data_IF_083811859788
#
_entry.id   IF_083811859788
#
_cell.length_a   1.000
_cell.length_b   1.000
_cell.length_c   1.000
_cell.angle_alpha   90.00
_cell.angle_beta   90.00
_cell.angle_gamma   90.00
#
_symmetry.space_group_name_H-M   'P 1'
#
loop_
_entity.id
_entity.type
_entity.pdbx_description
1 polymer ?
#
# COMPACT_ATOMS: atom_id res chain seq x y z
N UNK A 1 8.19 -3.88 -23.35
CA UNK A 1 6.88 -4.61 -22.49
C UNK A 1 6.93 -3.45 -21.55
N UNK A 2 7.97 -3.17 -20.22
CA UNK A 2 7.27 -2.08 -19.17
C UNK A 2 7.16 -0.67 -19.80
N UNK A 3 8.02 -0.32 -20.48
CA UNK A 3 8.12 1.09 -21.00
C UNK A 3 6.63 1.18 -21.82
N UNK A 4 6.17 0.25 -23.11
CA UNK A 4 4.97 0.18 -23.77
C UNK A 4 3.63 0.45 -23.02
N UNK A 5 3.37 0.12 -21.53
CA UNK A 5 2.58 -1.01 -20.83
C UNK A 5 2.40 0.71 -19.85
N UNK A 6 3.47 1.63 -19.44
CA UNK A 6 3.44 2.26 -18.32
C UNK A 6 3.69 3.94 -18.74
N UNK A 7 4.72 3.85 -19.81
CA UNK A 7 5.15 5.20 -20.47
C UNK A 7 6.15 5.43 -19.88
N UNK A 8 6.78 4.92 -18.79
CA UNK A 8 7.84 4.98 -18.37
C UNK A 8 8.51 3.81 -17.00
N UNK A 9 9.57 3.34 -17.15
CA UNK A 9 10.36 2.48 -16.37
C UNK A 9 10.46 2.70 -14.89
N UNK A 10 10.07 0.99 -14.15
CA UNK A 10 10.01 1.31 -13.00
C UNK A 10 11.44 1.86 -12.39
N UNK A 11 12.83 1.92 -13.47
CA UNK A 11 13.94 2.93 -12.45
C UNK A 11 13.59 4.42 -12.50
N UNK A 12 12.98 4.78 -13.69
CA UNK A 12 12.23 6.11 -13.63
C UNK A 12 11.60 6.27 -12.41
N UNK A 13 10.66 5.71 -12.09
CA UNK A 13 9.84 6.13 -10.69
C UNK A 13 10.38 5.75 -9.15
N UNK A 14 11.64 5.31 -9.69
CA UNK A 14 12.60 4.75 -7.93
C UNK A 14 13.26 5.60 -8.35
N UNK A 15 14.20 6.52 -9.11
CA UNK A 15 14.97 7.49 -9.21
C UNK A 15 14.29 8.76 -8.45
N UNK A 16 13.70 8.76 -8.99
CA UNK A 16 12.45 10.44 -8.84
C UNK A 16 12.08 9.87 -6.95
N UNK A 17 11.31 8.66 -6.45
CA UNK A 17 11.51 8.41 -5.44
C UNK A 17 12.83 8.75 -4.23
N UNK A 18 13.96 8.62 -5.21
CA UNK A 18 15.47 8.03 -4.81
C UNK A 18 15.62 10.05 -4.30
N UNK A 19 15.54 10.71 -5.19
CA UNK A 19 16.09 11.97 -5.36
C UNK A 19 15.07 12.93 -4.08
N UNK A 20 13.81 12.53 -3.55
CA UNK A 20 12.96 13.05 -2.48
C UNK A 20 13.84 12.70 -1.26
N UNK A 21 14.33 11.67 -1.21
CA UNK A 21 15.45 11.07 0.37
C UNK A 21 16.75 11.54 0.35
N UNK A 22 17.13 12.43 -0.51
CA UNK A 22 18.36 12.36 -0.19
C UNK A 22 19.35 13.71 0.17
N UNK A 23 17.96 14.65 1.16
CA UNK A 23 18.42 15.96 1.77
C UNK A 23 18.71 14.99 3.05
N UNK A 24 20.21 14.80 4.07
CA UNK A 24 20.28 14.40 4.48
C UNK A 24 21.05 15.23 5.79
N UNK A 25 20.56 15.19 6.88
CA UNK A 25 21.35 15.97 8.11
C UNK A 25 22.44 14.75 8.55
N UNK A 26 23.27 15.03 9.26
CA UNK A 26 24.77 14.31 9.67
C UNK A 26 24.02 12.79 10.72
N UNK A 27 24.91 12.28 10.81
CA UNK A 27 25.07 11.03 11.58
C UNK A 27 25.08 10.91 13.29
N UNK A 28 24.14 11.11 13.99
CA UNK A 28 23.82 10.58 15.57
C UNK A 28 23.89 9.30 15.99
N UNK A 29 24.51 9.32 16.92
CA UNK A 29 24.93 7.64 17.38
C UNK A 29 23.88 7.05 18.32
N UNK A 30 23.08 6.62 17.72
CA UNK A 30 21.54 5.36 18.03
C UNK A 30 21.50 4.69 17.18
N UNK A 31 21.38 3.46 17.72
CA UNK A 31 20.90 2.54 16.90
C UNK A 31 19.98 2.64 16.02
N UNK A 32 19.66 2.99 14.68
CA UNK A 32 18.97 3.44 13.82
C UNK A 32 17.73 2.75 14.02
N UNK A 33 16.64 3.34 14.46
CA UNK A 33 15.36 3.24 14.11
C UNK A 33 15.14 3.19 12.83
N UNK A 34 14.30 2.14 12.33
CA UNK A 34 13.89 1.98 10.87
C UNK A 34 13.15 3.09 10.83
N UNK A 35 13.16 3.96 9.74
CA UNK A 35 11.97 4.75 9.73
C UNK A 35 10.63 4.09 9.43
N UNK A 36 9.35 4.53 9.50
CA UNK A 36 7.59 4.37 9.75
C UNK A 36 7.89 3.80 7.79
N UNK A 37 8.26 4.12 7.32
CA UNK A 37 8.23 3.94 5.60
C UNK A 37 8.92 2.74 5.66
N UNK A 38 10.20 2.73 5.56
CA UNK A 38 11.39 1.09 5.65
C UNK A 38 10.55 0.47 6.45
N UNK A 39 10.30 0.24 7.52
CA UNK A 39 9.32 -0.23 8.65
C UNK A 39 8.04 -1.52 8.29
N UNK A 40 7.44 -0.43 7.39
CA UNK A 40 6.05 -0.68 6.08
C UNK A 40 6.38 -2.02 4.84
N UNK A 41 7.52 -1.39 4.60
CA UNK A 41 7.85 -2.02 3.12
C UNK A 41 7.89 -3.73 3.15
N UNK A 42 6.88 -3.85 2.26
CA UNK A 42 6.62 -5.33 2.46
C UNK A 42 8.20 -6.32 1.24
N UNK A 43 8.80 -7.34 1.82
CA UNK A 43 9.83 -8.14 0.97
C UNK A 43 8.97 -9.36 1.16
N UNK A 44 9.39 -9.91 0.00
CA UNK A 44 9.78 -11.30 -0.49
C UNK A 44 11.18 -12.16 -0.56
N UNK A 45 11.11 -12.83 0.66
CA UNK A 45 12.53 -13.29 1.38
C UNK A 45 12.69 -14.86 0.81
N UNK A 46 13.53 -15.15 0.07
CA UNK A 46 13.60 -16.52 -0.83
C UNK A 46 14.03 -17.13 0.30
N UNK A 47 13.50 -18.29 0.39
CA UNK A 47 13.60 -19.69 1.40
C UNK A 47 15.25 -20.22 0.94
N UNK A 48 15.95 -20.34 1.38
CA UNK A 48 17.23 -20.91 1.18
C UNK A 48 18.34 -21.01 2.58
N UNK A 49 18.87 -22.31 2.49
CA UNK A 49 19.73 -22.94 4.10
C UNK A 49 20.53 -21.58 4.83
N UNK A 50 20.47 -20.54 6.00
CA UNK A 50 19.76 -21.50 6.79
C UNK A 50 18.21 -21.03 7.01
N UNK A 51 17.46 -20.24 5.96
CA UNK A 51 16.15 -19.83 6.67
C UNK A 51 15.71 -20.65 5.46
N UNK A 52 15.37 -21.43 5.00
CA UNK A 52 14.19 -22.74 4.41
C UNK A 52 13.11 -22.61 4.08
N UNK A 53 12.75 -22.37 5.23
CA UNK A 53 11.49 -22.62 5.88
C UNK A 53 11.06 -21.75 7.08
N UNK A 54 9.77 -21.52 6.75
CA UNK A 54 8.47 -20.39 7.30
C UNK A 54 9.26 -20.20 8.52
N UNK A 55 9.07 -21.45 9.61
CA UNK A 55 9.46 -21.60 10.50
C UNK A 55 10.44 -21.20 11.39
N UNK A 56 11.68 -21.47 10.21
CA UNK A 56 13.26 -20.82 10.25
C UNK A 56 13.12 -18.96 10.30
N UNK A 57 12.15 -18.97 9.68
CA UNK A 57 12.35 -17.22 9.15
C UNK A 57 11.60 -16.52 10.90
N UNK A 58 10.27 -17.46 11.22
CA UNK A 58 9.85 -17.03 12.66
C UNK A 58 10.84 -17.17 13.40
N UNK A 59 11.29 -18.11 13.92
CA UNK A 59 12.48 -18.11 14.95
C UNK A 59 13.45 -16.88 14.78
N UNK A 60 13.72 -17.08 13.76
CA UNK A 60 15.30 -16.09 13.30
C UNK A 60 15.04 -14.43 13.44
N UNK A 61 13.45 -13.97 13.37
CA UNK A 61 12.66 -12.83 13.20
C UNK A 61 12.37 -12.38 14.77
N UNK A 62 11.82 -13.79 15.39
CA UNK A 62 11.12 -13.88 17.03
C UNK A 62 9.66 -13.19 16.64
N UNK A 63 9.13 -13.54 15.59
CA UNK A 63 7.71 -13.50 15.17
C UNK A 63 6.69 -14.05 16.20
N UNK A 64 5.45 -13.83 16.17
CA UNK A 64 4.59 -14.29 16.78
C UNK A 64 4.02 -15.49 16.22
N UNK A 65 3.89 -15.35 14.63
CA UNK A 65 2.80 -16.42 14.39
C UNK A 65 4.44 -17.03 12.39
N UNK A 66 3.65 -17.62 12.18
CA UNK A 66 4.37 -17.73 10.81
C UNK A 66 4.10 -17.17 9.77
N UNK A 67 5.40 -16.47 9.11
CA UNK A 67 4.93 -16.05 7.56
C UNK A 67 4.58 -16.65 6.72
N UNK A 68 3.48 -15.87 5.86
CA UNK A 68 2.91 -16.16 4.67
C UNK A 68 4.29 -17.23 3.64
N UNK A 69 3.88 -17.70 2.73
CA UNK A 69 5.06 -18.68 2.40
C UNK A 69 3.57 -18.32 0.83
N UNK A 70 4.92 -17.87 -0.20
CA UNK A 70 4.22 -18.37 -1.47
C UNK A 70 5.36 -18.41 -2.57
N UNK A 71 4.82 -19.28 -3.26
CA UNK A 71 5.33 -19.91 -4.75
C UNK A 71 5.46 -19.05 -5.95
N UNK A 72 7.01 -19.17 -6.08
CA UNK A 72 7.97 -18.45 -7.45
C UNK A 72 8.07 -19.77 -8.09
N UNK A 73 7.64 -19.54 -10.04
CA UNK A 73 8.47 -20.14 -10.76
C UNK A 73 8.85 -19.09 -11.89
N UNK A 74 9.69 -19.73 -12.65
CA UNK A 74 10.70 -19.14 -13.52
C UNK A 74 11.26 -20.56 -14.27
N UNK A 75 11.62 -19.83 -15.52
CA UNK A 75 12.34 -21.28 -16.68
C UNK A 75 13.74 -21.67 -15.61
N UNK A 76 14.23 -21.30 -14.65
CA UNK A 76 15.26 -21.94 -13.55
C UNK A 76 14.55 -22.87 -12.78
N UNK A 77 13.50 -22.75 -12.56
CA UNK A 77 12.71 -24.18 -11.41
C UNK A 77 11.50 -23.04 -10.58
N UNK A 78 11.07 -23.47 -9.29
CA UNK A 78 10.67 -23.42 -8.05
C UNK A 78 11.28 -23.10 -7.18
N UNK A 79 10.50 -21.89 -6.91
CA UNK A 79 11.35 -21.34 -5.77
C UNK A 79 10.05 -20.67 -4.56
N UNK A 80 10.34 -20.90 -2.88
CA UNK A 80 9.67 -20.72 -1.92
C UNK A 80 10.29 -19.45 -1.69
N UNK A 81 9.22 -18.16 -1.27
CA UNK A 81 9.58 -16.68 -0.50
C UNK A 81 8.18 -16.86 0.90
N UNK A 82 8.85 -16.05 1.74
CA UNK A 82 8.03 -15.54 2.67
C UNK A 82 8.09 -14.15 2.37
N UNK A 83 6.73 -13.85 2.62
CA UNK A 83 6.07 -12.49 2.86
C UNK A 83 6.66 -11.70 4.66
N UNK A 84 7.43 -10.80 4.46
CA UNK A 84 7.78 -10.56 5.68
C UNK A 84 7.90 -8.54 5.45
N UNK A 85 7.77 -8.13 6.55
CA UNK A 85 7.70 -6.51 6.99
C UNK A 85 9.17 -5.78 6.87
N UNK A 86 9.71 -4.72 6.99
CA UNK A 86 10.72 -4.28 7.02
C UNK A 86 11.56 -4.27 8.42
N UNK A 87 10.19 -4.30 9.13
CA UNK A 87 10.77 -4.66 11.03
C UNK A 87 11.34 -6.14 10.59
N UNK A 88 10.72 -7.33 10.32
CA UNK A 88 11.02 -8.56 10.23
C UNK A 88 12.47 -8.69 9.32
N UNK A 89 12.53 -8.09 8.26
CA UNK A 89 14.32 -7.99 7.55
C UNK A 89 15.19 -7.78 8.95
N UNK A 90 15.08 -6.40 8.94
CA UNK A 90 16.12 -6.21 10.42
C UNK A 90 16.48 -6.87 11.18
N UNK A 91 15.38 -7.29 11.89
CA UNK A 91 15.70 -8.61 12.85
C UNK A 91 16.44 -9.77 12.03
N UNK A 92 15.80 -9.97 10.40
CA UNK A 92 16.77 -11.39 10.30
C UNK A 92 17.89 -11.13 10.08
N UNK A 93 18.65 -9.90 9.28
CA UNK A 93 19.82 -9.48 8.90
C UNK A 93 20.51 -8.94 10.39
N UNK A 94 19.89 -8.54 11.69
CA UNK A 94 20.92 -8.47 12.75
C UNK A 94 20.96 -10.08 13.35
N UNK A 95 20.15 -11.17 13.02
CA UNK A 95 20.34 -12.93 13.26
C UNK A 95 21.20 -13.39 13.24
N UNK A 96 21.05 -13.12 11.48
CA UNK A 96 22.33 -13.53 10.73
C UNK A 96 23.92 -12.66 11.11
N UNK A 97 23.72 -11.38 11.48
CA UNK A 97 25.16 -10.92 11.64
C UNK A 97 25.50 -11.49 12.95
N UNK A 98 24.92 -12.58 14.21
CA UNK A 98 25.38 -13.00 15.17
C UNK A 98 25.61 -14.34 15.01
N UNK A 99 25.27 -15.41 13.99
CA UNK A 99 25.15 -16.42 13.50
C UNK A 99 26.62 -17.03 12.95
N UNK A 100 27.49 -16.10 13.01
CA UNK A 100 28.86 -15.61 12.17
C UNK A 100 29.15 -16.55 11.07
N UNK A 101 27.99 -17.07 9.86
CA UNK A 101 27.96 -18.07 8.80
C UNK A 101 28.76 -16.87 7.56
N UNK A 102 29.79 -17.05 7.33
CA UNK A 102 30.83 -16.39 6.26
C UNK A 102 29.84 -16.72 5.14
N UNK A 103 29.31 -15.85 4.30
CA UNK A 103 29.13 -16.25 2.68
C UNK A 103 27.68 -16.01 2.66
N UNK A 104 26.62 -16.71 3.54
CA UNK A 104 25.52 -16.52 3.03
C UNK A 104 24.83 -14.85 3.02
N UNK A 105 24.06 -14.53 1.99
CA UNK A 105 23.57 -13.29 1.96
C UNK A 105 21.71 -13.61 1.58
N UNK A 106 21.02 -13.64 2.63
CA UNK A 106 19.50 -13.54 1.89
C UNK A 106 19.19 -12.88 0.85
N UNK A 107 18.25 -12.92 -0.04
CA UNK A 107 17.56 -12.30 -1.15
C UNK A 107 16.64 -11.63 -0.71
N UNK A 108 15.87 -10.49 -0.58
CA UNK A 108 14.74 -9.82 -0.37
C UNK A 108 14.41 -9.17 -1.45
N UNK A 109 13.35 -9.31 -1.77
CA UNK A 109 12.90 -8.96 -3.11
C UNK A 109 11.17 -7.84 -2.77
N UNK A 110 11.35 -6.28 -2.68
CA UNK A 110 10.47 -5.72 -2.78
C UNK A 110 8.97 -5.58 -3.28
N UNK A 111 8.13 -5.50 -2.75
CA UNK A 111 7.21 -5.94 -4.12
C UNK A 111 6.34 -4.55 -4.28
N UNK A 112 7.09 -3.73 -3.80
CA UNK A 112 6.45 -2.46 -4.74
C UNK A 112 5.13 -2.31 -4.81
N UNK A 113 4.35 -1.95 -3.35
CA UNK A 113 2.80 -1.92 -3.62
C UNK A 113 2.42 -0.76 -2.48
N UNK A 114 1.71 0.20 -2.90
CA UNK A 114 0.48 0.72 -2.50
C UNK A 114 0.30 0.49 -0.86
N UNK A 115 0.69 1.28 0.30
CA UNK A 115 0.26 0.28 1.76
C UNK A 115 -1.15 0.26 2.28
N UNK A 116 -1.75 -0.56 2.75
CA UNK A 116 -3.47 -0.92 2.82
C UNK A 116 -3.47 -1.29 3.82
N UNK A 117 -3.02 -0.29 5.19
CA UNK A 117 -3.01 -0.67 6.77
C UNK A 117 -4.49 0.33 7.39
N UNK A 118 -5.15 -0.57 7.07
CA UNK A 118 -7.08 0.10 7.50
C UNK A 118 -7.09 -0.46 9.00
N UNK A 119 -6.77 0.62 9.88
CA UNK A 119 -7.41 -0.03 10.85
C UNK A 119 -9.28 -0.81 11.62
N UNK A 120 -8.80 -1.71 12.16
CA UNK A 120 -10.05 -2.69 12.42
C UNK A 120 -10.64 -1.61 13.51
N UNK A 121 -10.40 -1.38 14.11
CA UNK A 121 -10.44 -0.88 15.77
C UNK A 121 -11.09 0.99 15.55
N UNK A 122 -10.61 1.57 14.12
CA UNK A 122 -10.78 2.92 14.39
C UNK A 122 -11.31 3.16 12.50
N UNK A 123 -11.45 4.87 12.55
CA UNK A 123 -12.14 4.91 10.81
C UNK A 123 -9.92 5.15 10.07
N UNK A 124 -8.74 5.31 11.05
CA UNK A 124 -7.97 5.94 10.62
C UNK A 124 -7.32 4.61 9.41
N UNK A 125 -6.90 4.82 8.27
CA UNK A 125 -6.55 6.05 7.76
C UNK A 125 -7.94 6.21 7.19
N UNK A 126 -8.47 7.55 7.40
CA UNK A 126 -9.09 8.63 6.29
C UNK A 126 -8.80 9.82 5.77
N UNK A 127 -9.32 9.60 4.33
CA UNK A 127 -8.80 11.46 3.85
C UNK A 127 -9.79 12.19 4.31
N UNK A 128 -9.03 13.51 4.83
CA UNK A 128 -9.12 14.71 5.72
C UNK A 128 -9.90 14.52 6.45
N UNK A 129 -9.85 13.57 7.28
CA UNK A 129 -9.58 13.26 9.02
C UNK A 129 -8.87 12.87 9.61
N UNK A 130 -7.79 13.37 10.76
CA UNK A 130 -7.40 13.08 11.49
C UNK A 130 -7.57 12.07 12.56
N UNK A 131 -7.95 11.11 12.75
CA UNK A 131 -8.39 9.83 13.52
C UNK A 131 -7.54 9.68 14.62
N UNK A 132 -6.53 10.18 14.61
CA UNK A 132 -5.40 10.60 15.79
C UNK A 132 -5.97 10.89 17.08
N UNK A 133 -6.59 11.89 16.60
CA UNK A 133 -7.08 13.15 17.81
C UNK A 133 -8.18 12.44 18.77
N UNK A 134 -8.31 12.61 19.97
CA UNK A 134 -8.49 12.05 21.21
C UNK A 134 -10.31 12.36 20.97
N UNK A 135 -10.91 12.99 20.31
CA UNK A 135 -12.50 13.19 20.06
C UNK A 135 -12.92 11.86 19.05
N UNK A 136 -11.90 11.24 18.47
CA UNK A 136 -12.08 10.35 17.45
C UNK A 136 -11.92 8.92 17.91
N UNK A 137 -11.35 8.87 19.06
CA UNK A 137 -11.46 7.69 19.30
C UNK A 137 -12.15 6.44 19.85
N UNK A 138 -12.47 5.61 19.81
CA UNK A 138 -13.34 4.53 19.98
C UNK A 138 -13.97 4.78 21.35
N UNK A 139 -15.08 4.91 21.56
CA UNK A 139 -15.83 5.25 22.81
C UNK A 139 -16.26 3.50 23.22
N UNK A 140 -16.06 3.36 24.64
CA UNK A 140 -15.75 2.00 25.42
C UNK A 140 -17.26 1.75 24.52
N UNK A 141 -17.37 0.07 23.75
CA UNK A 141 -18.06 -0.38 23.19
C UNK A 141 -18.99 -0.35 24.17
N UNK A 142 -19.15 -0.74 25.12
CA UNK A 142 -19.79 -0.96 26.52
C UNK A 142 -21.06 0.19 26.70
N UNK A 143 -20.75 1.27 26.16
CA UNK A 143 -21.51 2.76 26.28
C UNK A 143 -22.01 2.87 24.74
N UNK A 144 -22.30 1.74 23.55
CA UNK A 144 -22.51 1.74 22.51
C UNK A 144 -23.54 0.38 22.48
N UNK A 145 -24.59 1.28 22.12
CA UNK A 145 -25.72 -0.01 21.54
C UNK A 145 -25.77 -0.88 20.98
N UNK A 146 -24.58 -0.30 19.90
CA UNK A 146 -24.22 -1.14 18.65
C UNK A 146 -22.69 -0.91 18.05
N UNK A 147 -22.39 -2.01 17.97
CA UNK A 147 -20.61 -2.06 17.65
C UNK A 147 -20.66 -1.30 16.78
N UNK A 148 -19.45 -0.35 16.45
CA UNK A 148 -19.21 0.77 15.35
C UNK A 148 -18.49 -0.28 14.52
N UNK A 149 -19.03 0.00 13.11
CA UNK A 149 -18.62 -1.14 11.81
C UNK A 149 -17.47 -0.83 11.68
N UNK A 150 -16.43 0.72 12.12
CA UNK A 150 -15.81 1.17 11.35
C UNK A 150 -14.80 0.68 10.60
N UNK A 151 -15.73 0.87 9.20
CA UNK A 151 -15.65 0.74 8.13
C UNK A 151 -14.46 -0.89 7.75
N UNK A 152 -15.10 -1.68 8.20
CA UNK A 152 -15.27 -3.03 8.21
C UNK A 152 -15.53 -3.77 6.61
N UNK A 153 -16.22 -3.07 5.90
CA UNK A 153 -16.73 -3.36 4.41
C UNK A 153 -15.39 -2.77 3.63
N UNK A 154 -14.90 -2.23 4.01
CA UNK A 154 -13.51 -2.20 3.11
C UNK A 154 -12.49 -3.42 3.44
N UNK A 155 -12.36 -4.08 3.70
CA UNK A 155 -11.56 -5.22 4.10
C UNK A 155 -12.43 -6.30 3.20
N UNK A 156 -13.42 -6.05 2.60
CA UNK A 156 -14.49 -6.95 2.33
C UNK A 156 -15.15 -6.58 0.72
N UNK A 157 -15.25 -7.53 0.04
CA UNK A 157 -15.34 -7.82 -1.64
C UNK A 157 -16.49 -7.65 -1.79
N UNK A 158 -17.50 -6.86 -2.72
CA UNK A 158 -16.72 -5.73 -3.50
C UNK A 158 -16.59 -4.22 -2.84
N UNK A 159 -15.85 -3.53 -3.02
CA UNK A 159 -15.46 -2.18 -2.46
C UNK A 159 -15.14 -1.41 -3.59
N UNK A 160 -15.50 -0.41 -3.14
CA UNK A 160 -15.59 1.08 -3.68
C UNK A 160 -14.49 1.70 -4.21
N UNK A 161 -13.65 2.06 -4.75
CA UNK A 161 -12.43 2.60 -5.09
C UNK A 161 -12.66 3.77 -5.75
N UNK A 162 -12.46 5.02 -5.61
CA UNK A 162 -12.34 6.21 -5.86
C UNK A 162 -10.90 6.62 -7.00
N UNK A 163 -10.95 6.89 -8.25
CA UNK A 163 -9.69 7.17 -8.60
C UNK A 163 -9.74 8.91 -9.24
N UNK A 164 -8.68 9.44 -9.41
CA UNK A 164 -8.37 10.66 -10.05
C UNK A 164 -7.31 10.85 -10.79
N UNK A 165 -6.89 10.10 -11.29
CA UNK A 165 -5.43 9.55 -12.57
C UNK A 165 -6.31 8.78 -13.25
N UNK A 166 -5.09 8.14 -14.07
CA UNK A 166 -4.53 7.30 -15.30
C UNK A 166 -5.87 5.91 -14.49
N UNK A 167 -6.17 5.77 -13.65
CA UNK A 167 -7.56 4.70 -13.21
C UNK A 167 -8.54 4.93 -13.65
N UNK A 168 -8.45 6.16 -14.13
CA UNK A 168 -10.47 6.45 -14.09
C UNK A 168 -10.27 6.33 -15.66
N UNK A 169 -10.14 5.44 -16.07
CA UNK A 169 -9.98 5.06 -17.83
C UNK A 169 -10.25 3.43 -17.95
N UNK A 170 -11.59 3.31 -18.24
CA UNK A 170 -11.98 2.02 -19.04
C UNK A 170 -10.71 1.11 -19.46
N UNK A 171 -10.40 1.22 -20.89
CA UNK A 171 -9.16 0.84 -21.26
C UNK A 171 -8.13 0.22 -20.13
N UNK A 172 -7.78 1.48 -19.28
CA UNK A 172 -6.44 1.25 -18.18
C UNK A 172 -6.93 0.07 -17.66
N UNK A 173 -7.91 0.36 -17.09
CA UNK A 173 -8.63 -0.64 -16.21
C UNK A 173 -9.14 -2.34 -16.44
N UNK A 174 -8.96 -2.10 -17.48
CA UNK A 174 -9.78 -3.57 -18.26
C UNK A 174 -8.14 -4.18 -18.32
N UNK A 175 -7.00 -3.63 -18.90
CA UNK A 175 -5.76 -3.90 -19.17
C UNK A 175 -5.33 -4.55 -18.24
N UNK A 176 -5.31 -3.55 -16.77
CA UNK A 176 -4.09 -3.56 -15.20
C UNK A 176 -5.06 -4.85 -15.06
N UNK A 177 -6.44 -5.02 -14.73
CA UNK A 177 -7.15 -6.00 -13.76
C UNK A 177 -7.06 -7.35 -14.29
N UNK A 178 -6.52 -7.52 -15.61
CA UNK A 178 -6.91 -8.27 -16.78
C UNK A 178 -8.01 -9.18 -17.46
N UNK A 179 -9.07 -8.24 -17.37
CA UNK A 179 -10.42 -8.36 -17.28
C UNK A 179 -10.77 -8.67 -18.84
N UNK A 180 -11.49 -9.90 -18.95
CA UNK A 180 -11.98 -10.29 -20.22
C UNK A 180 -12.50 -9.44 -21.26
N UNK A 181 -12.62 -9.07 -22.54
CA UNK A 181 -13.96 -9.46 -23.26
C UNK A 181 -15.29 -9.14 -22.53
N UNK A 182 -15.56 -10.03 -22.04
CA UNK A 182 -17.24 -10.42 -21.67
C UNK A 182 -17.58 -9.34 -20.30
N UNK A 183 -16.39 -8.97 -19.75
CA UNK A 183 -17.01 -8.24 -18.46
C UNK A 183 -17.33 -6.56 -18.90
N UNK A 184 -18.43 -6.21 -18.67
CA UNK A 184 -18.60 -4.78 -18.79
C UNK A 184 -17.69 -3.88 -17.04
N UNK A 185 -17.22 -3.22 -17.61
CA UNK A 185 -16.24 -2.31 -16.48
C UNK A 185 -17.34 -1.00 -16.72
N UNK A 186 -17.86 -0.42 -15.83
CA UNK A 186 -18.55 0.92 -15.86
C UNK A 186 -17.76 1.60 -14.63
N UNK A 187 -17.74 2.56 -15.03
CA UNK A 187 -16.77 4.14 -14.37
C UNK A 187 -17.99 4.96 -13.85
N UNK A 188 -18.68 5.33 -12.63
CA UNK A 188 -18.88 6.03 -12.62
C UNK A 188 -18.65 7.27 -12.32
N UNK A 189 -19.55 8.67 -12.30
CA UNK A 189 -18.46 10.15 -11.63
C UNK A 189 -19.09 10.23 -10.64
N UNK A 190 -17.97 10.92 -10.06
CA UNK A 190 -18.33 10.63 -8.81
C UNK A 190 -16.74 12.29 -8.56
N UNK A 191 -16.82 12.73 -7.29
CA UNK A 191 -16.56 13.54 -6.32
C UNK A 191 -15.89 13.41 -5.00
N UNK A 192 -15.22 12.81 -4.83
CA UNK A 192 -14.15 12.97 -3.53
C UNK A 192 -14.24 14.14 -2.27
N UNK A 193 -14.42 13.99 -1.10
CA UNK A 193 -14.55 15.10 -0.51
C UNK A 193 -13.34 14.50 0.32
N UNK A 194 -12.97 16.34 1.41
CA UNK A 194 -12.04 16.54 2.22
C UNK A 194 -10.54 16.25 1.69
N UNK A 195 -10.47 16.40 0.31
CA UNK A 195 -9.47 15.80 -0.42
C UNK A 195 -8.43 17.08 -1.22
N UNK A 196 -7.52 17.31 -1.53
CA UNK A 196 -6.89 18.32 -3.16
C UNK A 196 -6.43 17.54 -3.45
N UNK A 197 -6.16 18.18 -4.91
CA UNK A 197 -5.26 17.67 -5.84
C UNK A 197 -3.99 18.47 -5.78
N UNK A 198 -2.82 17.83 -5.86
CA UNK A 198 -1.20 18.66 -5.89
C UNK A 198 -0.60 18.00 -7.00
N UNK A 199 0.36 17.74 -7.01
CA UNK A 199 1.58 17.55 -8.30
C UNK A 199 2.73 16.96 -7.11
N UNK A 200 3.62 15.95 -7.82
CA UNK A 200 5.11 15.67 -7.89
C UNK A 200 5.42 15.01 -8.21
N UNK A 201 6.53 15.07 -8.32
CA UNK A 201 7.70 14.78 -9.29
C UNK A 201 7.94 16.58 -10.30
N UNK A 202 8.35 17.08 -9.90
CA UNK A 202 8.35 18.56 -11.25
C UNK A 202 7.14 18.52 -11.95
N UNK A 203 5.80 18.52 -11.17
CA UNK A 203 4.88 18.38 -11.86
C UNK A 203 4.22 17.59 -12.63
N UNK A 204 5.01 16.25 -12.59
CA UNK A 204 4.76 15.59 -13.58
C UNK A 204 4.15 14.26 -13.07
N UNK A 205 3.19 14.16 -11.62
CA UNK A 205 2.51 13.28 -11.51
C UNK A 205 1.32 13.42 -10.19
N UNK A 206 -0.03 13.34 -10.51
CA UNK A 206 -1.07 13.77 -9.65
C UNK A 206 -1.00 13.10 -8.07
N UNK A 207 -0.75 13.98 -7.07
CA UNK A 207 -1.32 14.11 -6.01
C UNK A 207 -2.14 14.04 -5.36
N UNK A 208 -3.10 13.10 -4.49
CA UNK A 208 -4.09 13.42 -3.87
C UNK A 208 -3.54 13.29 -2.34
N UNK A 209 -4.05 14.71 -1.66
CA UNK A 209 -3.55 15.00 -0.20
C UNK A 209 -4.75 15.37 0.65
N UNK A 210 -4.82 15.61 1.66
CA UNK A 210 -5.85 15.34 2.38
C UNK A 210 -6.12 17.29 2.40
N UNK A 211 -7.37 17.41 2.63
CA UNK A 211 -7.94 18.95 2.77
C UNK A 211 -9.02 18.93 3.58
N UNK A 212 -9.39 20.60 3.71
CA UNK A 212 -10.70 21.20 4.38
C UNK A 212 -11.72 19.68 3.95
N UNK A 213 -13.00 20.10 4.80
CA UNK A 213 -14.40 19.01 4.35
C UNK A 213 -14.60 19.36 3.54
N UNK A 214 -14.69 20.83 3.38
CA UNK A 214 -15.24 21.31 1.72
C UNK A 214 -14.99 21.53 0.89
N UNK A 215 -13.57 20.68 0.98
CA UNK A 215 -12.45 20.32 -0.67
C UNK A 215 -13.18 19.25 -0.77
N UNK A 216 -13.06 19.47 -2.72
CA UNK A 216 -13.88 18.28 -3.07
C UNK A 216 -12.81 17.73 -5.21
N UNK A 217 -12.49 16.70 -5.14
CA UNK A 217 -11.94 16.29 -6.14
C UNK A 217 -13.04 16.02 -7.06
N UNK A 218 -12.82 15.94 -8.58
CA UNK A 218 -13.71 15.16 -9.34
C UNK A 218 -12.96 14.28 -9.74
N UNK A 219 -13.59 12.73 -10.33
CA UNK A 219 -12.95 11.48 -10.76
C UNK A 219 -13.82 10.64 -10.98
N UNK A 220 -13.52 9.18 -10.93
CA UNK A 220 -14.37 8.16 -10.98
C UNK A 220 -14.76 7.12 -10.18
N UNK A 221 -15.51 6.28 -9.70
CA UNK A 221 -15.71 5.29 -8.69
C UNK A 221 -15.58 3.97 -9.68
N UNK A 222 -15.00 2.86 -9.15
CA UNK A 222 -15.03 1.78 -9.83
C UNK A 222 -15.52 0.95 -8.12
N UNK A 223 -16.06 -0.23 -9.00
CA UNK A 223 -16.47 -1.55 -7.56
C UNK A 223 -15.64 -2.13 -7.72
N UNK A 224 -14.02 -2.47 -7.31
CA UNK A 224 -13.08 -3.49 -7.06
C UNK A 224 -14.32 -4.59 -6.51
N UNK A 225 -13.85 -5.82 -7.47
CA UNK A 225 -14.68 -7.05 -6.75
C UNK A 225 -14.03 -8.33 -6.20
N UNK A 226 -12.73 -8.36 -6.51
CA UNK A 226 -11.79 -9.20 -5.33
C UNK A 226 -10.67 -8.68 -5.07
N UNK A 227 -9.98 -9.14 -3.89
CA UNK A 227 -8.51 -9.09 -3.60
C UNK A 227 -7.24 -8.46 -4.46
N UNK A 228 -7.29 -9.87 -5.81
CA UNK A 228 -6.31 -10.17 -6.52
C UNK A 228 -6.56 -8.91 -7.51
N UNK A 229 -7.81 -8.09 -7.87
CA UNK A 229 -7.93 -6.65 -8.36
C UNK A 229 -7.10 -5.45 -7.60
N UNK A 230 -7.87 -5.65 -6.46
CA UNK A 230 -7.13 -4.43 -5.38
C UNK A 230 -5.47 -4.65 -5.59
N UNK A 231 -4.68 -5.60 -5.47
CA UNK A 231 -3.42 -6.02 -5.36
C UNK A 231 -3.14 -5.25 -6.86
N UNK A 232 -3.36 -5.87 -8.27
CA UNK A 232 -2.77 -5.14 -9.06
C UNK A 232 -3.29 -3.84 -8.90
N UNK A 233 -4.18 -3.16 -8.50
CA UNK A 233 -4.34 -1.51 -8.39
C UNK A 233 -2.95 -0.47 -7.76
N UNK A 234 -2.96 -1.55 -6.44
CA UNK A 234 -2.04 -1.09 -5.31
C UNK A 234 -0.62 -1.40 -6.17
N UNK A 235 -0.17 -2.27 -6.79
CA UNK A 235 1.52 -2.47 -8.15
C UNK A 235 1.18 -1.43 -8.35
N UNK A 236 0.53 -1.08 -8.93
CA UNK A 236 0.63 -0.21 -10.24
C UNK A 236 0.50 1.03 -9.73
N UNK A 237 0.22 1.56 -8.38
CA UNK A 237 0.26 2.55 -7.39
C UNK A 237 1.30 3.20 -7.23
N UNK A 238 1.99 1.31 -6.69
CA UNK A 238 3.49 1.61 -5.97
C UNK A 238 3.19 2.22 -4.72
N UNK A 239 4.53 1.79 -3.91
CA UNK A 239 4.85 1.98 -2.49
C UNK A 239 5.08 4.21 -2.73
N UNK A 240 4.70 4.91 -3.36
CA UNK A 240 4.61 6.06 -3.46
C UNK A 240 3.25 6.43 -2.52
N UNK A 241 2.22 5.75 -2.61
CA UNK A 241 1.05 5.68 -2.56
C UNK A 241 0.56 5.31 -1.19
N UNK A 242 -0.64 5.30 -0.72
CA UNK A 242 -1.13 4.78 0.37
C UNK A 242 -2.81 4.46 0.24
N UNK A 243 -3.48 3.50 0.54
CA UNK A 243 -4.67 3.35 0.23
C UNK A 243 -5.57 3.92 1.97
N UNK A 244 -6.34 4.84 1.93
CA UNK A 244 -7.21 5.53 2.71
C UNK A 244 -8.51 5.10 2.17
N UNK A 245 -9.58 5.29 3.47
CA UNK A 245 -10.66 5.49 3.45
C UNK A 245 -11.34 6.85 3.04
N UNK A 246 -12.42 6.53 2.01
CA UNK A 246 -12.91 8.30 1.72
C UNK A 246 -14.03 8.21 1.37
N UNK A 247 -14.46 9.57 1.46
CA UNK A 247 -16.20 9.70 1.25
C UNK A 247 -16.39 10.04 -0.33
N UNK A 248 -17.28 9.48 -0.67
CA UNK A 248 -17.99 10.13 -2.33
C UNK A 248 -19.09 9.96 -2.12
N UNK A 249 -19.23 11.58 -3.60
CA UNK A 249 -20.52 11.81 -3.83
C UNK A 249 -20.72 11.04 -5.32
N UNK A 250 -21.81 10.62 -5.24
CA UNK A 250 -22.59 9.87 -6.67
C UNK A 250 -23.85 9.06 -6.70
N UNK A 251 -24.28 9.84 -7.70
CA UNK A 251 -25.67 10.20 -8.24
C UNK A 251 -26.48 10.80 -6.75
N UNK A 252 -25.86 11.94 -6.32
CA UNK A 252 -26.35 12.73 -5.09
C UNK A 252 -26.43 12.06 -3.31
N UNK A 253 -25.74 10.99 -3.59
CA UNK A 253 -25.57 9.94 -2.44
C UNK A 253 -24.04 9.84 -1.96
N UNK A 254 -24.04 9.54 -0.84
CA UNK A 254 -22.60 9.59 -0.21
C UNK A 254 -22.49 8.51 -0.12
N UNK A 255 -21.00 7.59 -0.52
CA UNK A 255 -20.91 6.46 -0.23
C UNK A 255 -19.40 6.56 0.29
N UNK A 256 -18.99 5.37 1.32
CA UNK A 256 -17.83 5.16 1.54
C UNK A 256 -16.75 4.26 0.74
N UNK A 257 -15.74 4.93 0.43
CA UNK A 257 -15.11 4.02 -0.58
C UNK A 257 -13.91 3.84 0.17
N UNK A 258 -12.65 3.42 -1.02
CA UNK A 258 -11.47 3.67 -0.50
C UNK A 258 -10.47 4.40 -1.84
N UNK A 259 -9.13 4.95 -1.58
CA UNK A 259 -8.83 6.21 -1.99
C UNK A 259 -7.23 5.94 -2.51
N UNK A 260 -6.00 5.92 -2.92
CA UNK A 260 -4.63 6.06 -3.15
C UNK A 260 -4.55 8.20 -3.01
N UNK A 261 -3.64 7.78 -1.84
CA UNK A 261 -3.48 9.05 -1.38
C UNK A 261 -1.75 9.25 -1.26
N UNK A 262 -0.99 10.24 -1.61
CA UNK A 262 0.80 10.22 -2.12
C UNK A 262 1.39 10.45 -0.84
N UNK A 263 2.02 9.68 -0.47
CA UNK A 263 2.77 9.38 0.78
C UNK A 263 3.89 10.48 1.35
N UNK A 264 4.43 11.33 -0.13
CA UNK A 264 5.84 11.95 -0.59
C UNK A 264 5.68 13.60 0.02
N UNK A 265 6.35 13.90 -0.19
CA UNK A 265 6.72 15.43 -0.47
C UNK A 265 6.05 16.01 -2.23
N UNK A 266 4.99 16.59 -1.79
CA UNK A 266 4.32 17.36 -3.11
C UNK A 266 4.97 18.91 -3.08
N UNK A 267 4.88 19.20 -4.37
CA UNK A 267 5.49 20.05 -5.09
C UNK A 267 5.00 21.25 -4.74
#
# INVERSE_FOLDING_TARGET
MWQERFGYSYEQATAIIGFTKATTNPPSTQQSMLSPSKARVIYLLKLDDPLDTSAKVQIAANLPTSPEVCRGTSDEGEYLFCKIDGLTKSAIENWLSTQNRPGFRPLFVPVGAAYKELSSDSLYPTLGKDFTLPQYRPQDAHLLTTEPSFGRTQHQYPVWYFFYGTLASVPKLRSLLSLSEEVVVVLHRARLLGGRMKTWGQGKYNALVDALETSCVEGSAYLVASEDHEDRLRKYETEAYEVVRCLIEMDGTTVQACTFTFIGEVD
#
